data_IF_691091859457
#
_entry.id   IF_691091859457
#
_cell.length_a   1.000
_cell.length_b   1.000
_cell.length_c   1.000
_cell.angle_alpha   90.00
_cell.angle_beta   90.00
_cell.angle_gamma   90.00
#
_symmetry.space_group_name_H-M   'P 1'
#
loop_
_entity.id
_entity.type
_entity.pdbx_description
1 polymer ?
#
# COMPACT_ATOMS: atom_id res chain seq x y z
N UNK A 1 -15.68 -23.51 5.76
CA UNK A 1 -14.30 -23.06 5.65
C UNK A 1 -13.88 -22.15 4.48
N UNK A 2 -14.87 -22.56 3.44
CA UNK A 2 -14.55 -22.02 1.64
C UNK A 2 -14.88 -20.24 2.25
N UNK A 3 -15.72 -20.19 3.25
CA UNK A 3 -16.11 -18.69 3.19
C UNK A 3 -15.18 -18.01 4.14
N UNK A 4 -14.42 -17.91 4.43
CA UNK A 4 -13.28 -18.02 5.37
C UNK A 4 -12.37 -17.58 4.68
N UNK A 5 -11.90 -17.95 3.89
CA UNK A 5 -10.60 -18.19 3.08
C UNK A 5 -11.19 -17.19 1.94
N UNK A 6 -12.38 -16.71 1.19
CA UNK A 6 -12.66 -15.97 0.73
C UNK A 6 -12.87 -14.69 1.15
N UNK A 7 -13.32 -14.38 2.41
CA UNK A 7 -13.21 -13.11 3.09
C UNK A 7 -12.06 -12.63 3.70
N UNK A 8 -11.06 -13.77 4.16
CA UNK A 8 -9.77 -13.00 4.43
C UNK A 8 -9.05 -12.88 2.89
N UNK A 9 -9.32 -13.69 2.25
CA UNK A 9 -8.65 -12.82 0.47
C UNK A 9 -9.31 -11.63 -0.21
N UNK A 10 -10.73 -11.43 0.09
CA UNK A 10 -11.22 -10.16 -0.45
C UNK A 10 -10.68 -8.66 0.96
N UNK A 11 -10.77 -9.01 2.06
CA UNK A 11 -9.42 -8.62 2.69
C UNK A 11 -8.95 -8.00 2.60
N UNK A 12 -7.85 -9.34 2.76
CA UNK A 12 -6.23 -8.88 1.88
C UNK A 12 -6.09 -8.34 1.19
N UNK A 13 -7.08 -8.02 -0.30
CA UNK A 13 -6.64 -7.54 -1.53
C UNK A 13 -7.30 -6.41 -1.64
N UNK A 14 -8.43 -6.02 -0.42
CA UNK A 14 -8.74 -4.53 -0.44
C UNK A 14 -8.14 -4.03 0.25
N UNK A 15 -7.37 -4.47 1.27
CA UNK A 15 -6.18 -3.69 1.92
C UNK A 15 -4.94 -3.71 0.95
N UNK A 16 -4.51 -4.30 0.46
CA UNK A 16 -3.48 -4.04 -0.66
C UNK A 16 -3.93 -3.05 -1.67
N UNK A 17 -5.27 -3.33 -2.21
CA UNK A 17 -5.32 -2.32 -3.19
C UNK A 17 -5.42 -0.46 -2.49
N UNK A 18 -5.94 -0.21 -1.38
CA UNK A 18 -5.83 0.79 -0.61
C UNK A 18 -4.65 0.88 -0.82
N UNK A 19 -3.51 0.35 -0.49
CA UNK A 19 -2.21 0.58 0.00
C UNK A 19 -1.60 1.35 -1.02
N UNK A 20 -2.10 0.63 -2.34
CA UNK A 20 -1.82 1.13 -3.77
C UNK A 20 -2.02 2.68 -4.15
N UNK A 21 -3.37 3.04 -3.75
CA UNK A 21 -3.94 4.33 -3.88
C UNK A 21 -3.27 4.88 -3.32
N UNK A 22 -3.04 4.88 -1.63
CA UNK A 22 -2.57 5.62 -0.40
C UNK A 22 -1.10 6.12 -1.00
N UNK A 23 -0.62 5.31 -1.65
CA UNK A 23 1.12 4.94 -1.84
C UNK A 23 1.30 6.25 -3.36
N UNK A 24 0.47 6.17 -3.99
CA UNK A 24 0.16 6.62 -5.39
C UNK A 24 0.11 8.57 -4.97
N UNK A 25 -0.90 8.71 -4.09
CA UNK A 25 -1.43 9.94 -3.67
C UNK A 25 -0.26 10.89 -3.86
N UNK A 26 0.91 10.85 -3.30
CA UNK A 26 1.88 11.95 -3.15
C UNK A 26 1.94 12.32 -4.52
N UNK A 27 2.50 11.21 -5.62
CA UNK A 27 3.06 12.07 -6.32
C UNK A 27 2.15 12.37 -7.97
N UNK A 28 0.34 12.40 -7.58
CA UNK A 28 -0.57 12.36 -7.91
C UNK A 28 -0.52 13.90 -7.72
N UNK A 29 -0.16 14.04 -6.85
CA UNK A 29 -0.45 15.71 -5.91
C UNK A 29 1.00 16.73 -6.10
N UNK A 30 2.70 15.87 -6.66
CA UNK A 30 3.31 16.99 -7.28
C UNK A 30 2.99 16.18 -8.68
N UNK A 31 2.83 17.87 -8.81
CA UNK A 31 2.67 18.09 -10.40
C UNK A 31 3.82 18.44 -10.86
N UNK A 32 4.87 18.15 -10.48
CA UNK A 32 6.93 18.64 -10.49
C UNK A 32 6.40 18.41 -12.42
N UNK A 33 6.74 19.46 -12.95
CA UNK A 33 7.24 19.41 -14.61
C UNK A 33 8.70 18.91 -14.66
N UNK A 34 8.70 17.97 -15.86
CA UNK A 34 10.37 17.45 -16.10
C UNK A 34 11.04 18.73 -16.44
N UNK A 35 12.33 19.04 -15.86
CA UNK A 35 12.60 20.26 -15.73
C UNK A 35 12.99 21.27 -14.22
N UNK A 36 11.89 21.46 -13.41
CA UNK A 36 11.87 22.48 -12.47
C UNK A 36 13.15 21.69 -11.60
N UNK A 37 14.10 22.44 -11.02
CA UNK A 37 14.74 22.41 -10.54
C UNK A 37 14.27 22.70 -8.91
N UNK A 38 13.96 22.02 -8.22
CA UNK A 38 13.84 21.71 -6.67
C UNK A 38 14.88 22.39 -5.90
N UNK A 39 14.70 23.17 -5.21
CA UNK A 39 15.17 23.47 -3.77
C UNK A 39 15.84 22.40 -2.62
N UNK A 40 16.25 22.33 -2.51
CA UNK A 40 16.67 21.25 -1.28
C UNK A 40 16.05 21.33 -0.45
N UNK A 41 15.22 22.47 0.11
CA UNK A 41 14.18 23.02 0.99
C UNK A 41 12.77 22.35 0.65
N UNK A 42 12.39 22.44 -0.54
CA UNK A 42 11.21 21.97 -1.21
C UNK A 42 11.21 20.30 -1.55
N UNK A 43 12.60 19.61 -1.65
CA UNK A 43 12.73 18.21 -1.53
C UNK A 43 12.85 17.59 -0.57
N UNK A 44 13.03 18.51 0.99
CA UNK A 44 13.22 17.66 2.19
C UNK A 44 11.68 17.82 2.51
N UNK A 45 10.95 19.03 2.34
CA UNK A 45 9.43 18.93 2.81
C UNK A 45 8.93 17.45 1.84
N UNK A 46 8.87 17.65 0.20
CA UNK A 46 8.09 16.43 -0.15
C UNK A 46 8.74 15.22 0.40
N UNK A 47 9.94 15.05 0.76
CA UNK A 47 10.41 13.69 0.87
C UNK A 47 10.07 13.35 2.79
N UNK A 48 9.74 14.66 3.56
CA UNK A 48 9.05 14.67 4.66
C UNK A 48 7.63 13.97 4.22
N UNK A 49 6.85 14.77 3.74
CA UNK A 49 5.19 14.07 3.65
C UNK A 49 4.99 12.71 3.02
N UNK A 50 6.23 12.69 1.80
CA UNK A 50 6.09 11.13 1.07
C UNK A 50 6.77 9.74 2.38
N UNK A 51 7.22 10.26 2.93
CA UNK A 51 7.53 9.40 4.09
C UNK A 51 6.93 8.45 4.75
N UNK A 52 5.77 9.63 5.00
CA UNK A 52 4.00 9.52 5.78
C UNK A 52 3.60 8.54 5.54
N UNK A 53 2.97 9.27 4.06
CA UNK A 53 2.64 8.10 3.19
C UNK A 53 2.84 7.01 2.63
N UNK A 54 4.22 6.55 2.57
CA UNK A 54 4.62 5.80 2.25
C UNK A 54 4.80 4.36 3.39
N UNK A 55 4.64 5.18 4.55
CA UNK A 55 5.16 4.48 5.76
C UNK A 55 3.18 4.03 5.83
N UNK A 56 2.48 4.41 5.54
CA UNK A 56 1.26 3.98 5.79
C UNK A 56 0.54 2.64 4.59
N UNK A 57 1.16 3.24 3.50
CA UNK A 57 0.73 2.70 2.34
C UNK A 57 1.69 0.85 2.63
N UNK A 58 2.61 0.85 3.20
CA UNK A 58 3.88 0.01 3.52
C UNK A 58 3.34 -1.28 4.34
N UNK A 59 2.58 -0.43 5.67
CA UNK A 59 1.44 -0.78 6.82
C UNK A 59 0.43 -1.92 6.52
N UNK A 60 -0.33 -1.18 5.33
CA UNK A 60 -1.41 -1.73 5.00
C UNK A 60 -1.20 -2.85 4.12
N UNK A 61 -0.20 -2.54 2.89
CA UNK A 61 0.54 -3.85 2.24
C UNK A 61 0.98 -4.81 2.91
N UNK A 62 1.61 -5.35 4.04
CA UNK A 62 2.21 -5.52 4.87
C UNK A 62 0.60 -6.64 5.58
N UNK A 63 0.05 -5.77 6.04
CA UNK A 63 -1.16 -6.43 6.75
C UNK A 63 -2.42 -7.07 5.71
N UNK A 64 -2.53 -6.85 4.32
CA UNK A 64 -3.39 -7.04 3.62
C UNK A 64 -2.48 -8.48 2.73
N UNK A 65 -1.17 -8.37 2.82
CA UNK A 65 -0.39 -9.58 2.37
C UNK A 65 -0.26 -10.51 3.14
N UNK A 66 -0.58 -10.06 4.62
CA UNK A 66 -0.84 -11.68 5.54
C UNK A 66 -2.03 -11.93 5.74
N UNK A 67 -3.17 -11.11 5.70
CA UNK A 67 -4.69 -11.79 5.17
C UNK A 67 -4.22 -12.61 3.98
N UNK A 68 -4.28 -12.02 2.78
CA UNK A 68 -4.16 -13.18 2.11
C UNK A 68 -3.42 -14.10 1.88
N UNK A 69 -1.97 -14.41 2.51
CA UNK A 69 -1.46 -15.52 2.53
C UNK A 69 -1.79 -16.17 3.68
N UNK A 70 -2.33 -15.97 4.95
CA UNK A 70 -3.25 -16.51 5.75
C UNK A 70 -4.36 -17.10 4.86
N UNK A 71 -5.09 -16.36 4.24
CA UNK A 71 -6.12 -17.33 3.77
C UNK A 71 -5.77 -18.60 2.61
N UNK A 72 -4.28 -18.51 1.79
CA UNK A 72 -3.52 -19.36 1.43
C UNK A 72 -3.38 -20.64 1.82
N UNK A 73 -2.64 -20.43 3.02
CA UNK A 73 -2.32 -21.04 4.05
C UNK A 73 -3.33 -22.07 4.35
N UNK A 74 -4.61 -21.69 4.98
CA UNK A 74 -5.65 -22.26 5.17
C UNK A 74 -5.94 -23.19 4.23
N UNK A 75 -6.25 -22.54 2.96
CA UNK A 75 -6.44 -23.09 1.85
C UNK A 75 -5.76 -24.54 1.39
N UNK A 76 -4.65 -24.35 1.64
CA UNK A 76 -3.46 -25.30 1.46
C UNK A 76 -3.75 -26.88 2.33
N UNK A 77 -3.75 -26.59 3.98
CA UNK A 77 -4.50 -26.98 5.12
C UNK A 77 -5.65 -27.54 4.69
N UNK A 78 -6.47 -27.53 3.98
CA UNK A 78 -7.62 -28.01 3.91
C UNK A 78 -7.47 -29.23 2.78
N UNK A 79 -6.99 -28.80 1.63
CA UNK A 79 -6.96 -29.67 0.58
C UNK A 79 -5.67 -30.49 1.03
#
# INVERSE_FOLDING_TARGET
MLLLIQTLGALGGLLVFIAGIVGAKPFIGLKLNPGDDLSTAQITGVVGVLKGYLTWSLLLFSTGGACVFAAFVVYIAIT
#
